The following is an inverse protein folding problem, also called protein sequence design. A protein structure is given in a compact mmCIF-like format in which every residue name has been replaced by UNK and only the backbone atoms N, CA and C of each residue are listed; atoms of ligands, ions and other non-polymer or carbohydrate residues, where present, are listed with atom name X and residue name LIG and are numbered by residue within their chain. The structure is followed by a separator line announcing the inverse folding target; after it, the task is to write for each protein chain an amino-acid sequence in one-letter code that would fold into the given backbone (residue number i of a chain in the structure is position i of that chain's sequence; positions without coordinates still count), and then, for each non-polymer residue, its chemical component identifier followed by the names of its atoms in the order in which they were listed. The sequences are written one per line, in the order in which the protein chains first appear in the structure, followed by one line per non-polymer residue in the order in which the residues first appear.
data_IF_990433180739
#
_entry.id   IF_990433180739
#
_cell.length_a   1.000
_cell.length_b   1.000
_cell.length_c   1.000
_cell.angle_alpha   90.00
_cell.angle_beta   90.00
_cell.angle_gamma   90.00
#
_symmetry.space_group_name_H-M   'P 1'
#
loop_
_entity.id
_entity.type
_entity.pdbx_description
1 polymer ?
#
# COMPACT_ATOMS: atom_id res chain seq x y z
N UNK A 1 30.70 -2.51 -14.51
CA UNK A 1 30.37 -3.14 -12.95
C UNK A 1 29.39 -2.55 -12.50
N UNK A 2 28.36 -3.62 -12.51
CA UNK A 2 27.40 -3.71 -11.84
C UNK A 2 26.59 -4.98 -11.97
N UNK A 3 27.07 -5.97 -10.57
CA UNK A 3 26.55 -6.87 -10.76
C UNK A 3 25.38 -7.50 -10.77
N UNK A 4 24.30 -8.67 -10.86
CA UNK A 4 24.83 -10.09 -10.91
C UNK A 4 23.60 -10.67 -11.08
N UNK A 5 23.68 -12.04 -12.09
CA UNK A 5 22.62 -12.82 -12.15
C UNK A 5 21.77 -13.19 -11.21
N UNK A 6 20.81 -13.08 -11.13
CA UNK A 6 19.41 -13.44 -10.00
C UNK A 6 19.23 -14.72 -10.80
N UNK A 7 19.39 -16.20 -10.22
CA UNK A 7 18.49 -17.09 -10.98
C UNK A 7 17.49 -17.27 -10.07
N UNK A 8 16.31 -17.06 -11.22
CA UNK A 8 14.45 -17.72 -10.71
C UNK A 8 14.78 -19.11 -10.78
N UNK A 9 15.11 -19.32 -9.21
CA UNK A 9 15.14 -20.50 -8.04
C UNK A 9 13.34 -20.61 -8.35
N UNK A 10 12.50 -21.50 -8.01
CA UNK A 10 11.38 -21.84 -8.54
C UNK A 10 10.98 -22.37 -6.78
N UNK A 11 10.77 -20.81 -6.12
CA UNK A 11 10.37 -20.88 -5.06
C UNK A 11 8.78 -20.07 -4.93
N UNK A 12 7.89 -20.60 -5.60
CA UNK A 12 6.52 -19.64 -5.37
C UNK A 12 5.74 -19.29 -3.83
N UNK A 13 5.65 -18.14 -4.00
CA UNK A 13 4.43 -17.14 -2.90
C UNK A 13 5.08 -16.23 -2.73
N UNK A 14 6.33 -15.76 -1.89
CA UNK A 14 7.12 -14.81 -1.38
C UNK A 14 7.48 -13.90 -2.41
N UNK A 15 8.31 -14.07 -3.47
CA UNK A 15 8.44 -13.18 -4.55
C UNK A 15 7.55 -12.16 -5.67
N UNK A 16 6.19 -13.05 -5.82
CA UNK A 16 5.09 -12.28 -5.93
C UNK A 16 4.43 -11.40 -5.20
N UNK A 17 4.88 -11.71 -3.55
CA UNK A 17 4.04 -10.90 -2.82
C UNK A 17 4.88 -9.39 -2.73
N UNK A 18 6.14 -9.78 -2.89
CA UNK A 18 7.16 -8.08 -2.70
C UNK A 18 6.74 -7.74 -3.66
N UNK A 19 7.11 -8.32 -4.94
CA UNK A 19 6.62 -7.44 -6.35
C UNK A 19 5.19 -6.15 -6.12
N UNK A 20 4.18 -7.47 -5.48
CA UNK A 20 3.43 -6.39 -5.47
C UNK A 20 3.20 -5.39 -4.61
N UNK A 21 3.75 -5.40 -3.53
CA UNK A 21 4.47 -4.58 -2.39
C UNK A 21 4.43 -3.00 -3.11
N UNK A 22 5.74 -3.35 -3.90
CA UNK A 22 6.86 -2.66 -4.48
C UNK A 22 6.02 -1.92 -5.29
N UNK A 23 5.02 -2.59 -6.27
CA UNK A 23 3.78 -1.76 -7.20
C UNK A 23 2.86 -0.74 -6.96
N UNK A 24 2.39 -1.51 -5.49
CA UNK A 24 1.46 -0.90 -4.62
C UNK A 24 2.13 0.70 -4.18
N UNK A 25 3.29 0.58 -3.89
CA UNK A 25 4.09 1.69 -2.92
C UNK A 25 4.25 2.66 -3.78
N UNK A 26 4.72 2.54 -5.26
CA UNK A 26 4.97 3.19 -6.42
C UNK A 26 3.57 3.94 -6.67
N UNK A 27 2.61 3.06 -6.98
CA UNK A 27 1.52 3.47 -7.19
C UNK A 27 0.99 4.79 -6.43
N UNK A 28 0.81 4.16 -4.84
CA UNK A 28 0.09 4.81 -3.84
C UNK A 28 1.13 6.58 -4.12
N UNK A 29 2.93 6.28 -4.17
CA UNK A 29 3.22 7.51 -4.26
C UNK A 29 3.41 8.04 -5.63
N UNK A 30 2.81 7.98 -6.21
CA UNK A 30 1.96 8.67 -7.48
C UNK A 30 1.08 9.54 -7.31
N UNK A 31 0.15 8.85 -6.52
CA UNK A 31 -1.36 10.06 -6.28
C UNK A 31 -0.88 10.56 -5.74
N UNK A 32 -1.97 11.78 -6.34
CA UNK A 32 -2.54 13.29 -5.60
C UNK A 32 -3.39 13.41 -4.44
N UNK A 33 -3.31 13.83 -3.30
CA UNK A 33 -3.79 14.41 -2.41
C UNK A 33 -5.42 13.90 -2.34
N UNK A 34 -6.33 14.78 -3.26
CA UNK A 34 -7.58 14.18 -3.29
C UNK A 34 -7.69 13.06 -3.94
N UNK A 35 -7.23 11.69 -4.33
CA UNK A 35 -7.24 10.44 -4.47
C UNK A 35 -6.82 9.80 -3.33
N UNK A 36 -5.63 10.08 -2.64
CA UNK A 36 -5.37 9.59 -1.22
C UNK A 36 -6.62 9.89 -0.38
N UNK A 37 -7.34 11.07 -0.32
CA UNK A 37 -8.34 11.16 0.79
C UNK A 37 -9.48 10.33 0.33
N UNK A 38 -9.44 9.96 -0.67
CA UNK A 38 -11.01 9.22 -1.84
C UNK A 38 -10.24 7.76 -1.38
N UNK A 39 -9.46 7.69 -1.61
CA UNK A 39 -9.38 6.13 -1.45
C UNK A 39 -9.14 5.22 0.13
N UNK A 40 -8.86 6.47 1.34
CA UNK A 40 -9.06 6.83 2.35
C UNK A 40 -10.29 6.30 3.01
N UNK A 41 -11.23 7.19 2.85
CA UNK A 41 -12.47 7.34 2.98
C UNK A 41 -13.60 6.31 1.98
N UNK A 42 -13.09 5.71 1.15
CA UNK A 42 -13.82 4.81 0.57
C UNK A 42 -13.34 3.56 1.00
N UNK A 43 -12.17 2.82 1.75
CA UNK A 43 -11.11 1.77 1.90
C UNK A 43 -12.50 1.03 2.88
N UNK A 44 -12.86 -0.09 1.57
CA UNK A 44 -13.68 -1.23 2.11
C UNK A 44 -12.30 -2.20 2.97
N UNK A 45 -11.87 -2.23 3.92
CA UNK A 45 -11.08 -2.92 4.57
C UNK A 45 -11.65 -3.37 5.93
N UNK A 46 -11.15 -3.94 7.08
CA UNK A 46 -11.14 -4.92 8.17
C UNK A 46 -12.03 -3.65 9.04
N UNK A 47 -11.62 -2.51 8.86
CA UNK A 47 -11.32 -0.92 9.78
C UNK A 47 -11.94 -0.09 9.25
N UNK A 48 -13.03 0.84 9.01
CA UNK A 48 -13.20 1.83 8.66
C UNK A 48 -12.09 2.83 9.10
N UNK A 49 -11.36 3.62 8.24
CA UNK A 49 -11.10 4.55 8.81
C UNK A 49 -12.00 5.71 9.21
N UNK A 50 -11.84 6.18 10.59
CA UNK A 50 -12.59 7.05 11.17
C UNK A 50 -11.67 8.64 10.89
N UNK A 51 -11.21 8.84 10.15
CA UNK A 51 -10.82 9.85 9.97
C UNK A 51 -11.94 11.22 8.98
N UNK A 52 -11.68 12.69 10.32
CA UNK A 52 -12.73 13.54 9.52
C UNK A 52 -11.97 14.12 8.67
N UNK A 53 -12.40 14.90 7.76
CA UNK A 53 -11.94 15.68 7.03
C UNK A 53 -10.83 16.59 7.45
N UNK A 54 -11.03 17.11 8.52
CA UNK A 54 -10.51 18.30 8.92
C UNK A 54 -8.84 17.44 9.13
N UNK A 55 -9.03 16.06 9.77
CA UNK A 55 -7.84 15.56 10.49
C UNK A 55 -7.13 15.07 9.23
N UNK A 56 -8.11 14.85 7.84
CA UNK A 56 -6.90 14.04 7.11
C UNK A 56 -6.50 15.64 5.89
N UNK A 57 -6.97 16.78 5.96
CA UNK A 57 -7.00 18.18 5.44
C UNK A 57 -5.55 19.16 6.65
N UNK A 58 -5.39 18.62 7.94
CA UNK A 58 -4.32 18.77 8.68
C UNK A 58 -2.62 17.85 8.31
N UNK A 59 -2.78 16.66 7.48
CA UNK A 59 -2.20 15.82 7.49
C UNK A 59 -1.24 16.32 5.82
N UNK A 60 0.14 16.24 5.98
CA UNK A 60 1.13 15.93 5.22
C UNK A 60 0.47 14.70 4.08
N UNK A 61 0.43 14.82 3.01
CA UNK A 61 0.51 14.23 1.71
C UNK A 61 1.20 12.80 1.71
N UNK A 62 2.41 13.04 2.22
CA UNK A 62 3.37 11.68 2.38
C UNK A 62 2.79 11.15 3.81
N UNK A 63 2.07 11.71 4.65
CA UNK A 63 1.32 10.85 5.73
C UNK A 63 0.21 10.71 5.47
N UNK A 64 -0.68 11.16 4.18
CA UNK A 64 -1.82 10.05 3.36
C UNK A 64 -1.19 8.81 3.18
N UNK A 65 -0.48 8.99 2.26
CA UNK A 65 -0.08 7.91 1.27
C UNK A 65 0.49 6.69 2.39
N UNK A 66 1.21 7.31 3.66
CA UNK A 66 1.59 6.10 4.55
C UNK A 66 0.58 5.68 5.20
N UNK A 67 -0.56 6.10 5.28
CA UNK A 67 -1.56 5.71 5.92
C UNK A 67 -2.19 4.49 5.28
N UNK A 68 -2.22 5.05 3.82
CA UNK A 68 -3.06 4.35 2.81
C UNK A 68 -2.34 2.78 2.66
N UNK A 69 -0.97 3.18 2.22
CA UNK A 69 -0.07 1.53 2.64
C UNK A 69 0.12 0.84 3.33
N UNK A 70 -0.10 1.37 4.84
CA UNK A 70 0.11 0.63 6.05
C UNK A 70 -2.06 -0.33 5.87
N UNK A 71 -2.31 0.12 5.21
CA UNK A 71 -4.16 -0.05 5.46
C UNK A 71 -4.18 -1.11 4.48
N UNK A 72 -3.67 -1.10 3.19
CA UNK A 72 -3.66 -1.86 2.34
C UNK A 72 -2.74 -3.06 2.64
N UNK A 73 -1.45 -2.86 2.40
CA UNK A 73 -0.45 -4.16 3.64
C UNK A 73 -1.02 -4.94 4.49
N UNK A 74 -1.67 -4.20 5.44
CA UNK A 74 -2.33 -5.05 6.54
C UNK A 74 -4.09 -5.84 5.74
N UNK A 75 -4.62 -5.28 4.59
CA UNK A 75 -5.40 -6.08 4.39
C UNK A 75 -4.92 -7.45 3.54
N UNK A 76 -3.63 -7.11 2.42
CA UNK A 76 -2.88 -8.36 1.98
C UNK A 76 -2.62 -9.44 2.94
N UNK A 77 -2.07 -8.75 4.05
CA UNK A 77 -1.51 -9.94 5.45
C UNK A 77 -2.87 -11.02 5.51
N UNK A 78 -4.00 -10.67 5.76
CA UNK A 78 -5.27 -11.49 5.84
C UNK A 78 -5.85 -12.15 4.82
N UNK A 79 -5.59 -11.88 3.66
CA UNK A 79 -5.61 -12.49 2.67
C UNK A 79 -5.05 -14.20 2.20
N UNK A 80 -3.85 -13.90 3.04
CA UNK A 80 -2.83 -15.31 3.00
C UNK A 80 -2.92 -16.35 4.06
N UNK A 81 -4.35 -16.26 5.16
CA UNK A 81 -4.96 -17.38 6.15
C UNK A 81 -6.61 -17.33 5.59
N UNK A 82 -6.54 -18.14 4.27
CA UNK A 82 -7.88 -18.94 3.98
C UNK A 82 -7.71 -20.10 3.33
#
# INVERSE_FOLDING_TARGET
MIFTSDKIDAGTGKMDTERVFEKLAISIATLGRPEVEQRIKNFKGSFKFDFTDEYLASLTIDRLRHILFAAISTKLRKKTVN
#
